data_IF_301887625957
#
_entry.id   IF_301887625957
#
_cell.length_a   1.000
_cell.length_b   1.000
_cell.length_c   1.000
_cell.angle_alpha   90.00
_cell.angle_beta   90.00
_cell.angle_gamma   90.00
#
_symmetry.space_group_name_H-M   'P 1'
#
loop_
_entity.id
_entity.type
_entity.pdbx_description
1 polymer ?
#
# COMPACT_ATOMS: atom_id res chain seq x y z
N UNK A 1 -13.50 5.36 -11.06
CA UNK A 1 -12.61 3.78 -12.10
C UNK A 1 -11.92 3.49 -11.12
N UNK A 2 -12.45 2.34 -11.02
CA UNK A 2 -11.29 0.96 -10.62
C UNK A 2 -10.47 0.34 -11.31
N UNK A 3 -9.23 0.06 -11.14
CA UNK A 3 -8.01 -1.13 -12.17
C UNK A 3 -7.49 -1.93 -10.87
N UNK A 4 -6.92 -2.97 -11.34
CA UNK A 4 -6.02 -4.36 -10.51
C UNK A 4 -5.13 -4.82 -10.37
N UNK A 5 -4.18 -3.69 -11.13
CA UNK A 5 -2.74 -3.63 -11.39
C UNK A 5 -2.09 -2.08 -12.18
N UNK A 6 -1.01 -1.92 -11.53
CA UNK A 6 0.34 -0.45 -11.73
C UNK A 6 -0.39 -0.26 -13.27
N UNK A 7 0.21 -0.99 -14.21
CA UNK A 7 -0.37 -0.71 -15.65
C UNK A 7 -1.55 -0.32 -16.51
N UNK A 8 -2.81 -0.53 -16.05
CA UNK A 8 -4.26 -0.33 -15.88
C UNK A 8 -3.79 1.27 -15.31
N UNK A 9 -3.75 1.52 -13.60
CA UNK A 9 -3.52 2.25 -13.12
C UNK A 9 -2.51 3.51 -13.95
N UNK A 10 -1.84 3.45 -14.50
CA UNK A 10 -0.53 4.55 -15.37
C UNK A 10 -1.34 4.97 -16.63
N UNK A 11 -2.04 3.67 -17.27
CA UNK A 11 -2.76 3.75 -18.38
C UNK A 11 -4.31 5.00 -18.21
N UNK A 12 -5.10 4.28 -17.20
CA UNK A 12 -5.91 5.33 -16.75
C UNK A 12 -5.76 6.44 -16.65
N UNK A 13 -4.51 6.92 -15.42
CA UNK A 13 -4.00 8.81 -15.23
C UNK A 13 -3.79 9.38 -16.77
N UNK A 14 -3.01 8.25 -17.38
CA UNK A 14 -2.73 9.21 -18.46
C UNK A 14 -4.00 9.31 -19.62
N UNK A 15 -4.97 8.99 -19.88
CA UNK A 15 -5.86 8.51 -19.99
C UNK A 15 -6.83 9.88 -20.01
N UNK A 16 -7.02 9.85 -18.43
CA UNK A 16 -8.57 10.91 -18.17
C UNK A 16 -7.67 11.67 -17.03
N UNK A 17 -8.49 12.98 -16.50
CA UNK A 17 -8.28 13.34 -15.57
C UNK A 17 -8.76 12.88 -14.35
N UNK A 18 -8.25 12.75 -13.06
CA UNK A 18 -8.62 12.89 -11.46
C UNK A 18 -8.64 13.82 -10.63
N UNK A 19 -10.17 13.73 -10.12
CA UNK A 19 -9.47 14.64 -8.66
C UNK A 19 -9.10 13.76 -7.81
N UNK A 20 -8.92 12.81 -7.72
CA UNK A 20 -8.16 12.20 -6.20
C UNK A 20 -7.55 11.00 -7.16
N UNK A 21 -6.60 10.22 -6.59
CA UNK A 21 -5.79 8.76 -6.48
C UNK A 21 -5.98 8.13 -5.27
N UNK A 22 -6.91 6.92 -5.30
CA UNK A 22 -6.83 6.03 -4.00
C UNK A 22 -5.30 4.79 -4.16
N UNK A 23 -4.47 4.26 -4.15
CA UNK A 23 -3.62 3.26 -4.18
C UNK A 23 -3.16 2.67 -2.96
N UNK A 24 -3.48 1.57 -3.13
CA UNK A 24 -3.14 0.16 -2.54
C UNK A 24 -1.64 -0.26 -2.88
N UNK A 25 -0.97 0.31 -1.48
CA UNK A 25 0.48 0.05 -1.53
C UNK A 25 1.33 -1.70 -1.90
N UNK A 26 0.03 -2.38 -1.79
CA UNK A 26 0.32 -4.02 -2.63
C UNK A 26 -0.52 -3.75 -3.99
N UNK A 27 -1.27 -2.78 -5.19
CA UNK A 27 -1.24 -3.20 -5.99
C UNK A 27 -0.22 -3.67 -6.80
N UNK A 28 -0.83 -5.10 -7.37
CA UNK A 28 0.14 -5.81 -8.55
C UNK A 28 0.61 -5.00 -9.49
N UNK A 29 2.12 -5.45 -9.72
CA UNK A 29 2.33 -5.10 -11.63
C UNK A 29 3.63 -5.22 -11.38
N UNK A 30 4.19 -4.44 -12.29
CA UNK A 30 5.60 -4.22 -12.69
C UNK A 30 6.59 -3.11 -12.18
N UNK A 31 5.78 -1.61 -11.61
CA UNK A 31 6.12 -0.29 -11.14
C UNK A 31 5.87 -0.38 -9.59
N UNK A 32 6.56 0.20 -8.79
CA UNK A 32 6.46 0.43 -7.21
C UNK A 32 5.10 1.47 -7.27
N UNK A 33 4.38 1.13 -6.08
CA UNK A 33 3.44 2.30 -5.75
C UNK A 33 4.03 3.38 -5.83
N UNK A 34 5.35 4.26 -5.46
CA UNK A 34 5.90 5.33 -5.36
C UNK A 34 6.10 5.66 -6.55
N UNK A 35 6.01 5.06 -7.64
CA UNK A 35 6.19 5.53 -9.22
C UNK A 35 4.88 6.05 -9.84
N UNK A 36 3.96 5.52 -8.86
CA UNK A 36 3.04 5.79 -9.44
C UNK A 36 2.25 7.08 -8.79
N UNK A 37 2.93 7.41 -8.06
CA UNK A 37 2.95 8.63 -6.59
C UNK A 37 3.60 9.89 -7.57
N UNK A 38 4.80 9.26 -7.86
CA UNK A 38 5.65 10.27 -8.66
C UNK A 38 4.61 10.31 -10.01
N UNK A 39 4.50 9.73 -10.99
CA UNK A 39 3.81 10.29 -12.03
C UNK A 39 2.61 10.90 -11.76
N UNK A 40 1.72 10.46 -10.49
CA UNK A 40 0.42 11.11 -10.72
C UNK A 40 0.40 12.79 -9.96
N UNK A 41 1.51 12.61 -9.16
CA UNK A 41 2.33 13.94 -8.56
C UNK A 41 2.98 15.49 -9.45
N UNK A 42 3.71 14.45 -10.43
CA UNK A 42 4.84 15.59 -10.82
C UNK A 42 4.99 15.31 -12.42
N UNK A 43 4.32 14.33 -13.15
CA UNK A 43 4.96 13.71 -14.69
C UNK A 43 3.27 13.81 -15.50
N UNK A 44 2.24 13.89 -15.03
CA UNK A 44 1.42 13.91 -15.67
C UNK A 44 1.33 15.34 -16.27
N UNK A 45 1.01 15.83 -17.51
CA UNK A 45 0.12 17.40 -17.87
C UNK A 45 -0.71 18.36 -16.60
N UNK A 46 -1.82 17.35 -15.93
CA UNK A 46 -2.69 18.05 -15.00
C UNK A 46 -2.11 16.89 -13.41
N UNK A 47 -1.30 17.39 -12.61
CA UNK A 47 -1.11 16.39 -11.44
C UNK A 47 -2.72 16.33 -10.84
N UNK A 48 -2.63 15.15 -10.19
CA UNK A 48 -3.58 14.64 -9.42
C UNK A 48 -3.53 15.30 -8.27
N UNK A 49 -4.45 16.55 -7.62
CA UNK A 49 -4.46 17.05 -6.18
C UNK A 49 -4.49 16.19 -5.30
N UNK A 50 -5.19 14.89 -5.19
CA UNK A 50 -5.56 14.40 -4.12
C UNK A 50 -4.60 12.91 -3.93
N UNK A 51 -3.97 12.57 -3.53
CA UNK A 51 -3.27 11.04 -3.47
C UNK A 51 -3.33 10.75 -1.75
N UNK A 52 -4.26 9.10 -1.50
CA UNK A 52 -4.33 8.36 -0.83
C UNK A 52 -3.74 7.51 -0.83
N UNK A 53 -3.19 6.73 -0.07
CA UNK A 53 -2.56 5.18 -0.01
C UNK A 53 -3.24 4.83 1.09
N UNK A 54 -3.65 3.15 0.72
CA UNK A 54 -4.29 2.58 1.38
C UNK A 54 -3.20 1.04 1.95
N UNK A 55 -3.16 1.37 3.19
CA UNK A 55 -1.98 0.35 3.95
C UNK A 55 -2.59 -0.82 4.14
N UNK A 56 -2.11 -2.12 3.95
CA UNK A 56 -2.63 -3.13 4.19
C UNK A 56 -2.31 -3.49 5.94
N UNK A 57 -3.02 -2.61 6.99
CA UNK A 57 -2.36 -3.35 8.60
C UNK A 57 -2.52 -4.80 8.52
N UNK A 58 -1.54 -5.88 8.59
CA UNK A 58 -2.09 -7.37 8.55
C UNK A 58 -2.00 -7.44 10.25
N UNK A 59 -2.06 -6.36 11.29
CA UNK A 59 -2.25 -6.68 12.45
C UNK A 59 -3.29 -5.51 12.78
N UNK A 60 -4.11 -5.25 13.28
CA UNK A 60 -5.26 -4.53 14.75
C UNK A 60 -4.45 -3.89 15.72
N UNK A 61 -2.55 -4.24 16.12
CA UNK A 61 -2.23 -4.39 17.09
C UNK A 61 -0.80 -3.76 16.54
N UNK A 62 -0.45 -3.93 16.23
CA UNK A 62 1.28 -3.49 15.44
C UNK A 62 1.81 -2.25 15.44
N UNK A 63 0.80 -1.69 14.22
CA UNK A 63 1.41 0.28 14.47
C UNK A 63 0.38 0.42 15.08
N UNK A 64 0.68 0.83 15.99
CA UNK A 64 0.57 2.50 16.71
C UNK A 64 0.98 3.32 15.97
N UNK A 65 2.00 3.72 15.36
CA UNK A 65 2.74 4.26 14.43
C UNK A 65 2.70 4.78 13.47
N UNK A 66 2.44 6.05 13.05
CA UNK A 66 2.22 6.44 11.49
C UNK A 66 3.62 6.09 10.25
N UNK A 67 3.13 6.22 9.00
CA UNK A 67 4.36 5.71 8.02
C UNK A 67 4.73 6.73 8.65
N UNK A 68 6.45 5.89 8.56
CA UNK A 68 7.59 7.81 8.05
C UNK A 68 7.75 8.09 6.79
N UNK A 69 7.12 7.59 5.84
CA UNK A 69 6.84 7.84 4.63
C UNK A 69 5.51 7.56 3.72
N UNK A 70 5.60 8.86 2.60
CA UNK A 70 4.51 8.63 1.88
C UNK A 70 4.73 8.87 0.80
N UNK A 71 5.88 9.25 0.09
CA UNK A 71 6.37 8.80 -1.06
C UNK A 71 5.88 10.17 -1.88
N UNK A 72 5.07 11.18 -1.45
CA UNK A 72 4.51 12.33 -2.25
C UNK A 72 3.33 12.36 -2.08
N UNK A 73 2.69 11.00 -1.27
CA UNK A 73 1.19 10.90 -1.16
C UNK A 73 0.81 12.29 -0.02
N UNK A 74 -0.74 12.40 0.10
CA UNK A 74 -0.90 13.49 0.54
C UNK A 74 -1.44 13.14 2.03
N UNK A 75 -2.28 11.26 2.06
CA UNK A 75 -2.65 11.08 3.33
C UNK A 75 -2.29 9.25 3.07
N UNK A 76 -2.78 8.76 4.52
CA UNK A 76 -2.89 6.89 3.92
C UNK A 76 -4.32 7.04 4.42
N UNK A 77 -4.52 5.52 4.28
CA UNK A 77 -5.91 4.71 5.40
C UNK A 77 -5.35 3.62 5.20
N UNK A 78 -5.77 3.17 6.63
CA UNK A 78 -5.78 1.78 6.77
C UNK A 78 -6.67 0.91 6.17
N UNK A 79 -6.65 -0.27 5.16
CA UNK A 79 -7.55 -0.87 4.43
C UNK A 79 -8.66 -0.91 5.50
N UNK A 80 -8.60 -1.85 6.62
CA UNK A 80 -9.93 -1.49 7.59
C UNK A 80 -10.51 -0.46 8.31
N UNK A 81 -9.89 0.84 8.02
CA UNK A 81 -10.81 1.82 8.40
C UNK A 81 -10.81 2.64 6.93
N UNK A 82 -10.89 1.79 5.86
CA UNK A 82 -11.12 2.58 4.52
C UNK A 82 -12.38 3.47 4.70
N UNK A 83 -13.78 2.96 4.71
CA UNK A 83 -15.06 3.29 4.82
C UNK A 83 -15.55 4.23 5.69
N UNK A 84 -14.72 4.47 6.60
CA UNK A 84 -15.20 5.32 8.05
C UNK A 84 -13.91 6.77 7.68
N UNK A 85 -12.46 6.45 7.22
CA UNK A 85 -11.56 7.37 7.48
C UNK A 85 -11.60 7.96 6.23
N UNK A 86 -11.31 7.12 5.02
CA UNK A 86 -11.30 8.11 3.35
C UNK A 86 -12.33 9.11 3.12
N UNK A 87 -13.30 9.11 3.41
CA UNK A 87 -14.49 9.77 2.89
C UNK A 87 -14.00 10.80 3.56
N UNK A 88 -13.83 11.38 4.78
CA UNK A 88 -13.34 12.53 5.80
C UNK A 88 -12.18 12.65 4.81
N UNK A 89 -11.18 12.12 4.65
CA UNK A 89 -9.97 12.45 4.02
C UNK A 89 -9.65 12.98 2.98
N UNK A 90 -10.66 12.45 2.06
CA UNK A 90 -10.89 12.87 0.45
C UNK A 90 -12.01 14.20 -0.10
N UNK A 91 -12.66 14.54 1.08
CA UNK A 91 -13.43 15.62 1.37
C UNK A 91 -12.12 17.07 1.63
N UNK A 92 -11.49 16.50 2.94
CA UNK A 92 -10.61 17.35 3.37
C UNK A 92 -9.80 18.30 1.87
N UNK A 93 -8.94 16.91 1.73
CA UNK A 93 -7.87 17.34 0.35
C UNK A 93 -8.73 17.88 -0.90
N UNK A 94 -9.94 17.82 -0.82
CA UNK A 94 -10.45 18.25 -2.05
C UNK A 94 -10.91 19.51 -1.79
N UNK A 95 -11.17 19.85 -0.84
CA UNK A 95 -12.06 21.23 0.12
C UNK A 95 -13.26 21.45 0.04
N UNK A 96 -13.40 20.15 -0.06
CA UNK A 96 -15.18 20.19 0.16
C UNK A 96 -15.61 20.28 1.35
N UNK A 97 -16.81 20.25 1.82
CA UNK A 97 -17.39 20.15 3.60
C UNK A 97 -18.53 18.93 3.48
N UNK A 98 -17.98 17.75 4.78
CA UNK A 98 -18.81 16.74 5.01
C UNK A 98 -20.31 17.05 5.16
N UNK A 99 -20.60 18.44 5.87
CA UNK A 99 -21.24 19.04 6.45
C UNK A 99 -22.47 19.25 5.52
N UNK A 100 -21.80 19.31 3.71
CA UNK A 100 -22.75 19.86 2.92
C UNK A 100 -23.74 18.74 2.34
N UNK A 101 -23.24 17.62 2.80
CA UNK A 101 -24.05 16.39 1.65
C UNK A 101 -24.87 15.84 2.54
N UNK A 102 -26.65 16.01 2.93
CA UNK A 102 -27.55 15.20 3.30
C UNK A 102 -27.18 13.72 3.34
N UNK A 103 -27.58 13.46 4.10
CA UNK A 103 -27.45 11.65 4.27
C UNK A 103 -26.36 10.76 4.54
N UNK A 104 -24.82 11.20 4.54
CA UNK A 104 -23.83 10.89 4.50
C UNK A 104 -23.78 10.40 6.04
N UNK A 105 -24.73 10.55 7.45
CA UNK A 105 -24.53 9.51 8.43
C UNK A 105 -24.86 8.25 8.40
N UNK A 106 -26.46 8.77 7.64
CA UNK A 106 -26.64 6.73 6.93
C UNK A 106 -26.06 6.02 5.89
N UNK A 107 -25.07 6.85 5.10
CA UNK A 107 -24.37 6.38 4.15
C UNK A 107 -23.22 5.62 5.11
N UNK A 108 -22.28 6.39 5.94
CA UNK A 108 -21.60 5.75 6.93
C UNK A 108 -21.94 4.57 7.69
N UNK A 109 -22.93 4.79 7.95
CA UNK A 109 -23.86 3.11 8.29
C UNK A 109 -23.46 1.96 7.74
N UNK A 110 -24.29 2.02 6.84
CA UNK A 110 -24.17 0.90 5.44
C UNK A 110 -23.18 0.65 5.22
N UNK A 111 -21.79 1.44 4.83
CA UNK A 111 -20.25 1.86 4.46
C UNK A 111 -20.15 0.59 5.68
N UNK A 112 -20.17 1.08 7.19
CA UNK A 112 -19.27 0.25 7.99
C UNK A 112 -19.77 -1.03 7.75
N UNK A 113 -21.39 -1.80 7.52
CA UNK A 113 -21.44 -2.83 7.57
C UNK A 113 -21.32 -3.72 6.34
N UNK A 114 -20.59 -2.76 4.96
CA UNK A 114 -20.29 -3.50 3.97
C UNK A 114 -18.37 -3.54 4.21
N UNK A 115 -17.90 -3.01 5.01
CA UNK A 115 -16.73 -3.01 5.46
C UNK A 115 -16.55 -4.61 6.09
N UNK A 116 -17.36 -4.53 7.10
CA UNK A 116 -17.07 -5.59 7.94
C UNK A 116 -17.50 -6.92 7.36
N UNK A 117 -18.29 -6.90 6.07
CA UNK A 117 -18.37 -8.33 5.03
C UNK A 117 -16.85 -8.18 4.47
N UNK A 118 -16.68 -7.22 3.54
CA UNK A 118 -15.44 -7.11 2.83
C UNK A 118 -14.32 -7.54 3.55
N UNK A 119 -14.09 -6.87 5.06
CA UNK A 119 -12.96 -7.73 5.88
C UNK A 119 -12.77 -9.15 5.73
N UNK A 120 -14.10 -9.86 5.82
CA UNK A 120 -13.78 -11.27 7.01
C UNK A 120 -13.84 -11.90 5.01
N UNK A 121 -13.89 -11.67 3.81
CA UNK A 121 -13.64 -11.89 2.61
C UNK A 121 -12.70 -11.97 2.20
N UNK A 122 -11.57 -10.70 2.66
CA UNK A 122 -10.27 -10.48 2.39
C UNK A 122 -9.35 -11.21 3.16
N UNK A 123 -9.85 -11.56 4.42
CA UNK A 123 -9.27 -12.86 5.16
C UNK A 123 -9.78 -14.39 4.85
N UNK A 124 -10.37 -14.94 3.88
CA UNK A 124 -11.09 -16.30 3.37
C UNK A 124 -10.81 -16.35 2.40
N UNK A 125 -10.20 -15.29 0.82
CA UNK A 125 -9.61 -15.29 0.07
C UNK A 125 -7.54 -15.63 0.03
N UNK A 126 -7.30 -15.87 1.18
CA UNK A 126 -5.63 -15.78 1.52
C UNK A 126 -5.74 -17.47 1.78
N UNK A 127 -5.60 -17.81 0.14
CA UNK A 127 -4.70 -18.91 -0.31
C UNK A 127 -3.55 -18.87 -1.48
N UNK A 128 -3.16 -17.67 -1.21
CA UNK A 128 -1.58 -18.00 -2.28
C UNK A 128 -0.38 -16.92 -1.49
N UNK A 129 0.03 -18.17 -1.24
CA UNK A 129 1.69 -17.97 -0.25
C UNK A 129 2.37 -16.92 -0.37
N UNK A 130 2.40 -16.01 -2.30
CA UNK A 130 3.41 -15.06 -2.25
C UNK A 130 2.56 -13.76 -2.31
N UNK A 131 1.04 -13.71 -2.47
CA UNK A 131 0.71 -12.50 -2.06
C UNK A 131 -0.10 -11.99 -0.87
N UNK A 132 0.84 -12.93 0.27
CA UNK A 132 1.00 -12.96 1.89
C UNK A 132 2.27 -12.37 2.33
N UNK A 133 3.07 -12.90 0.84
CA UNK A 133 4.60 -11.81 1.67
C UNK A 133 4.52 -10.98 0.68
N UNK A 134 4.10 -10.29 -0.26
CA UNK A 134 4.06 -8.87 -1.05
C UNK A 134 3.18 -7.90 0.08
N UNK A 135 2.25 -8.62 0.45
CA UNK A 135 1.41 -7.45 1.49
C UNK A 135 1.97 -7.30 2.44
N UNK A 136 2.99 -8.37 3.45
CA UNK A 136 3.27 -7.86 5.02
C UNK A 136 4.81 -6.94 4.13
N UNK A 137 5.28 -7.36 3.16
CA UNK A 137 6.62 -6.39 3.01
C UNK A 137 6.25 -5.18 2.21
N UNK A 138 4.83 -4.66 1.85
CA UNK A 138 4.46 -3.51 1.03
C UNK A 138 4.44 -2.60 2.35
N UNK A 139 4.05 -2.99 3.59
CA UNK A 139 3.66 -2.71 4.69
C UNK A 139 4.97 -2.54 5.36
N UNK A 140 5.84 -3.14 5.76
CA UNK A 140 7.11 -2.99 6.01
C UNK A 140 7.66 -1.49 5.66
N UNK A 141 7.95 -1.48 4.50
CA UNK A 141 8.19 -0.69 3.13
C UNK A 141 7.63 0.79 3.86
N UNK A 142 6.71 1.04 3.77
CA UNK A 142 5.51 2.08 4.24
C UNK A 142 5.98 2.47 5.51
N UNK A 143 6.34 1.48 6.42
CA UNK A 143 6.53 2.35 7.75
C UNK A 143 7.72 2.32 8.02
N UNK A 144 8.70 1.65 7.99
CA UNK A 144 10.23 2.16 7.61
C UNK A 144 10.84 2.65 6.19
N UNK A 145 10.14 3.45 5.84
CA UNK A 145 10.51 3.89 4.92
C UNK A 145 11.45 5.21 4.92
N UNK A 146 12.16 5.75 6.00
CA UNK A 146 13.41 6.56 6.01
C UNK A 146 14.50 5.78 6.17
N UNK A 147 14.67 4.10 6.74
CA UNK A 147 15.41 3.53 6.56
C UNK A 147 15.58 3.07 4.98
N UNK A 148 14.50 2.62 4.78
CA UNK A 148 14.64 2.56 3.12
C UNK A 148 15.40 3.42 2.38
N UNK A 149 14.95 4.41 2.53
CA UNK A 149 15.27 5.51 1.94
C UNK A 149 17.44 6.00 1.98
N UNK A 150 17.19 5.55 3.69
CA UNK A 150 18.25 5.74 3.90
C UNK A 150 19.76 4.69 3.24
N UNK A 151 19.19 3.50 2.40
CA UNK A 151 19.84 2.76 2.07
C UNK A 151 20.07 3.15 0.83
N UNK A 152 21.74 2.63 0.13
CA UNK A 152 22.19 3.02 -0.86
C UNK A 152 21.97 1.54 -1.91
N UNK A 153 21.70 0.99 -1.50
CA UNK A 153 22.04 -0.58 -1.97
C UNK A 153 20.61 -1.65 -1.53
N UNK A 154 20.52 -2.30 -1.96
CA UNK A 154 19.79 -3.67 -1.50
C UNK A 154 19.73 -4.37 0.05
N UNK A 155 21.22 -4.53 -0.04
CA UNK A 155 22.29 -5.05 1.11
C UNK A 155 22.21 -4.07 1.97
N UNK A 156 22.29 -3.24 1.63
CA UNK A 156 22.31 -2.06 3.09
C UNK A 156 21.05 -2.21 3.99
N UNK A 157 19.70 -1.88 2.75
CA UNK A 157 18.78 -1.76 3.18
C UNK A 157 17.93 -3.06 3.48
N UNK A 158 18.49 -4.29 3.59
CA UNK A 158 18.20 -5.53 4.58
C UNK A 158 19.00 -5.85 5.71
N UNK A 159 20.33 -4.86 5.97
CA UNK A 159 20.72 -4.97 6.87
C UNK A 159 20.47 -4.14 7.81
N UNK A 160 19.61 -2.81 7.49
CA UNK A 160 19.00 -1.89 8.14
C UNK A 160 17.52 -2.05 8.86
N UNK A 161 17.05 -3.10 8.11
CA UNK A 161 15.46 -3.58 7.89
C UNK A 161 15.57 -5.38 8.26
N UNK A 162 16.81 -5.29 9.14
CA UNK A 162 16.94 -6.79 9.25
C UNK A 162 15.60 -7.64 10.54
N UNK A 163 15.65 -7.09 11.78
CA UNK A 163 14.47 -6.30 12.51
C UNK A 163 13.30 -6.75 12.30
N UNK A 164 12.80 -5.81 11.14
CA UNK A 164 11.61 -5.80 10.99
C UNK A 164 11.47 -6.87 10.23
N UNK A 165 12.47 -7.58 8.83
CA UNK A 165 12.32 -8.94 8.49
C UNK A 165 11.95 -9.66 8.98
N UNK A 166 12.96 -10.00 10.09
CA UNK A 166 12.46 -11.26 11.07
C UNK A 166 10.95 -11.39 11.43
N UNK A 167 10.52 -10.00 11.82
CA UNK A 167 8.86 -9.73 12.44
C UNK A 167 8.16 -9.92 11.40
N UNK A 168 8.53 -9.77 10.30
CA UNK A 168 7.48 -9.97 8.69
C UNK A 168 7.81 -11.58 8.66
N UNK A 169 8.67 -12.07 8.52
CA UNK A 169 8.99 -13.67 8.88
C UNK A 169 8.01 -14.30 9.47
N UNK A 170 7.92 -14.04 11.00
CA UNK A 170 6.89 -14.81 12.13
C UNK A 170 5.80 -14.11 11.70
N UNK A 171 5.29 -12.93 11.75
CA UNK A 171 4.03 -12.78 10.86
C UNK A 171 3.31 -13.39 9.84
N UNK A 172 4.02 -13.64 8.67
CA UNK A 172 3.98 -14.63 7.87
C UNK A 172 3.81 -16.19 8.27
N UNK A 173 4.59 -16.58 9.21
CA UNK A 173 3.87 -18.19 9.51
C UNK A 173 3.18 -17.86 10.55
N UNK A 174 2.67 -16.97 10.86
CA UNK A 174 1.49 -17.16 12.03
C UNK A 174 -0.01 -17.54 10.96
N UNK A 175 0.44 -16.59 10.04
CA UNK A 175 -0.98 -16.49 9.02
C UNK A 175 -1.28 -17.20 8.18
N UNK A 176 0.07 -18.14 7.43
CA UNK A 176 0.18 -18.83 6.31
C UNK A 176 0.09 -20.17 7.27
N UNK A 177 -1.18 -20.92 6.94
CA UNK A 177 -1.33 -22.07 7.66
C UNK A 177 -0.75 -23.50 6.85
N UNK A 178 0.23 -23.29 5.52
CA UNK A 178 0.86 -24.07 5.20
C UNK A 178 2.55 -24.22 4.97
N UNK A 179 2.75 -24.76 5.63
CA UNK A 179 4.41 -25.25 5.92
C UNK A 179 5.02 -24.51 4.57
N UNK A 180 5.84 -24.10 4.92
CA UNK A 180 7.24 -23.90 4.13
C UNK A 180 8.38 -25.04 3.62
N UNK A 181 8.94 -25.28 2.17
CA UNK A 181 10.07 -26.09 1.77
C UNK A 181 11.30 -25.50 2.44
N UNK A 182 11.67 -26.52 3.39
CA UNK A 182 12.94 -26.05 3.73
C UNK A 182 13.76 -25.06 2.51
N UNK A 183 14.56 -23.86 3.39
CA UNK A 183 15.18 -23.23 2.32
C UNK A 183 14.51 -21.75 1.19
N UNK A 184 13.07 -21.80 2.12
CA UNK A 184 12.50 -21.15 1.13
C UNK A 184 12.08 -19.89 2.22
N UNK A 185 12.52 -18.76 1.14
CA UNK A 185 11.98 -17.10 2.31
C UNK A 185 11.26 -16.41 1.73
N UNK A 186 9.77 -16.89 1.65
CA UNK A 186 8.96 -15.57 0.87
C UNK A 186 8.92 -14.10 0.90
N UNK A 187 9.26 -14.41 2.27
CA UNK A 187 9.60 -12.42 2.75
C UNK A 187 10.93 -11.93 2.27
N UNK A 188 11.63 -12.65 2.25
CA UNK A 188 13.09 -12.06 1.84
C UNK A 188 12.84 -12.05 0.02
N UNK A 189 12.67 -12.84 -0.66
CA UNK A 189 11.87 -12.69 -1.95
C UNK A 189 11.52 -11.78 -2.43
N UNK A 190 9.87 -11.80 -1.80
CA UNK A 190 8.99 -10.32 -2.06
C UNK A 190 9.65 -8.94 -1.78
N UNK A 191 10.48 -8.69 -0.50
CA UNK A 191 11.51 -7.65 -0.37
C UNK A 191 12.68 -7.09 -0.97
N UNK A 192 13.11 -8.48 -1.64
CA UNK A 192 14.12 -8.47 -2.70
C UNK A 192 13.89 -7.78 -3.73
N UNK A 193 12.69 -8.33 -4.45
CA UNK A 193 11.93 -7.81 -5.63
C UNK A 193 11.21 -6.33 -5.49
N UNK A 194 10.64 -6.24 -4.20
CA UNK A 194 10.41 -4.77 -4.01
C UNK A 194 11.42 -3.51 -3.94
N UNK A 195 12.65 -4.32 -3.54
CA UNK A 195 13.70 -3.31 -3.45
C UNK A 195 14.37 -2.84 -5.01
N UNK A 196 14.09 -4.12 -5.48
CA UNK A 196 14.61 -3.89 -7.27
C UNK A 196 13.43 -2.74 -8.04
N UNK A 197 12.20 -3.06 -7.70
CA UNK A 197 11.16 -1.83 -8.43
C UNK A 197 11.77 -0.40 -7.50
N UNK A 198 12.10 -0.31 -6.00
CA UNK A 198 12.38 0.62 -5.58
C UNK A 198 14.03 1.63 -6.19
N UNK A 199 14.24 0.70 -7.34
CA UNK A 199 15.60 1.53 -7.84
C UNK A 199 16.87 1.30 -6.92
N UNK A 200 16.67 0.54 -5.69
CA UNK A 200 18.28 0.93 -5.21
C UNK A 200 19.72 -0.18 -5.74
N UNK A 201 19.54 -0.33 -6.95
CA UNK A 201 20.35 -0.80 -7.92
C UNK A 201 20.87 -0.16 -9.29
N UNK A 202 21.63 0.55 -9.41
CA UNK A 202 21.67 1.52 -10.63
C UNK A 202 22.73 0.55 -11.50
N UNK A 203 22.00 -0.85 -11.50
CA UNK A 203 23.30 -1.72 -11.96
C UNK A 203 22.46 -2.71 -13.09
N UNK A 204 21.36 -3.22 -13.95
CA UNK A 204 21.30 -3.58 -14.98
C UNK A 204 20.07 -2.76 -16.30
N UNK A 205 21.18 -2.70 -17.48
CA UNK A 205 20.13 -2.04 -18.73
C UNK A 205 19.04 -2.73 -19.07
N UNK A 206 18.08 -2.12 -19.46
CA UNK A 206 16.82 -2.60 -19.64
C UNK A 206 17.14 -3.07 -21.38
#
# INVERSE_FOLDING_TARGET
>A
MTVTDTAAAEQAMRGDMFAALVLDVALPGGKACHELIQLAKFELPAPIPAVVLVASVFRKTSYKRRPTQLYGADDYVEIHRLGDQLPGKLWHLLGGDPAAMPGLVEAEAVLSTIQDEGDQRLFEQRGRTLRLSELIVADLILYAGDRVLAATTQAEARELLAGDLESARQLFRQINPVPLAPGVDPIGAAFDDMMRMFNLDPGEPR
#
